data_IF_626251883928
#
_entry.id   IF_626251883928
#
_cell.length_a   1.000
_cell.length_b   1.000
_cell.length_c   1.000
_cell.angle_alpha   90.00
_cell.angle_beta   90.00
_cell.angle_gamma   90.00
#
_symmetry.space_group_name_H-M   'P 1'
#
loop_
_entity.id
_entity.type
_entity.pdbx_description
1 polymer ?
#
# COMPACT_ATOMS: atom_id res chain seq x y z
N UNK A 1 -15.68 -7.60 -2.30
CA UNK A 1 -15.39 -7.37 -0.79
C UNK A 1 -13.91 -7.21 -0.84
N UNK A 2 -13.52 -5.72 -0.35
CA UNK A 2 -12.32 -5.02 -0.65
C UNK A 2 -11.92 -5.30 0.20
N UNK A 3 -10.40 -5.36 -0.06
CA UNK A 3 -9.54 -6.17 1.59
C UNK A 3 -9.45 -5.17 2.79
N UNK A 4 -9.38 -4.98 3.81
CA UNK A 4 -9.23 -4.14 5.03
C UNK A 4 -7.72 -3.19 4.59
N UNK A 5 -7.74 -2.46 4.29
CA UNK A 5 -5.98 -1.36 4.23
C UNK A 5 -6.03 -1.25 5.33
N UNK A 6 -7.07 -0.54 6.47
CA UNK A 6 -6.20 0.17 7.38
C UNK A 6 -5.96 -1.29 8.13
N UNK A 7 -6.89 -2.29 7.91
CA UNK A 7 -6.15 -3.60 8.93
C UNK A 7 -4.61 -3.61 8.58
N UNK A 8 -4.23 -4.05 7.33
CA UNK A 8 -3.19 -4.37 6.51
C UNK A 8 -1.96 -2.83 7.40
N UNK A 9 -2.41 -1.86 7.06
CA UNK A 9 -1.79 -0.74 8.26
C UNK A 9 -1.40 -1.06 9.26
N UNK A 10 -1.94 -1.18 10.01
CA UNK A 10 -1.52 -1.72 11.39
C UNK A 10 -0.93 -2.94 11.73
N UNK A 11 -1.38 -3.93 11.17
CA UNK A 11 -0.08 -5.62 10.79
C UNK A 11 1.18 -4.93 10.35
N UNK A 12 1.33 -4.19 9.63
CA UNK A 12 2.90 -3.56 9.09
C UNK A 12 3.18 -2.52 10.60
N UNK A 13 2.66 -1.77 11.18
CA UNK A 13 3.01 -1.09 12.20
C UNK A 13 3.18 -1.96 13.18
N UNK A 14 2.42 -3.17 13.56
CA UNK A 14 3.07 -3.95 14.73
C UNK A 14 4.31 -4.71 14.60
N UNK A 15 4.09 -5.20 13.10
CA UNK A 15 5.55 -5.94 12.39
C UNK A 15 6.42 -4.75 12.94
N UNK A 16 6.65 -3.56 12.70
CA UNK A 16 7.83 -2.73 12.53
C UNK A 16 7.97 -1.99 14.25
N UNK A 17 6.99 -2.38 14.99
CA UNK A 17 7.18 -2.11 16.66
C UNK A 17 8.10 -3.20 17.18
N UNK A 18 7.59 -4.47 16.67
CA UNK A 18 8.36 -5.59 16.70
C UNK A 18 9.75 -5.84 16.27
N UNK A 19 10.05 -5.05 15.39
CA UNK A 19 11.49 -5.11 14.50
C UNK A 19 11.68 -5.85 13.46
N UNK A 20 10.53 -6.37 13.05
CA UNK A 20 10.38 -7.56 11.83
C UNK A 20 9.68 -6.86 11.19
N UNK A 21 9.75 -6.02 10.47
CA UNK A 21 9.09 -5.06 9.25
C UNK A 21 8.81 -6.71 8.25
N UNK A 22 10.03 -6.88 7.92
CA UNK A 22 10.26 -8.42 6.72
C UNK A 22 8.89 -9.31 7.26
N UNK A 23 8.86 -9.45 8.23
CA UNK A 23 7.75 -10.40 7.92
C UNK A 23 6.66 -10.27 7.46
N UNK A 24 6.03 -8.94 7.48
CA UNK A 24 4.85 -8.57 7.26
C UNK A 24 4.97 -8.89 5.56
N UNK A 25 6.28 -8.52 5.08
CA UNK A 25 6.27 -8.52 3.64
C UNK A 25 6.50 -9.96 3.12
N UNK A 26 6.77 -10.64 3.56
CA UNK A 26 6.22 -12.27 3.70
C UNK A 26 5.46 -13.04 3.19
N UNK A 27 4.45 -12.67 4.95
CA UNK A 27 3.37 -13.49 5.02
C UNK A 27 2.51 -12.49 3.65
N UNK A 28 2.71 -11.47 3.37
CA UNK A 28 1.53 -10.76 2.55
C UNK A 28 2.02 -11.27 0.68
N UNK A 29 3.38 -11.63 0.64
CA UNK A 29 3.90 -11.97 -0.59
C UNK A 29 2.97 -13.94 -0.74
N UNK A 30 3.24 -14.82 0.79
CA UNK A 30 2.95 -15.60 0.74
C UNK A 30 1.28 -15.88 0.46
N UNK A 31 0.26 -15.29 1.18
CA UNK A 31 -0.58 -15.14 0.77
C UNK A 31 -1.32 -14.60 -0.67
N UNK A 32 -0.65 -13.77 -1.38
CA UNK A 32 -0.34 -13.62 -2.62
C UNK A 32 -0.16 -14.79 -3.16
N UNK A 33 1.08 -15.28 -3.11
CA UNK A 33 1.30 -16.52 -3.98
C UNK A 33 -0.08 -17.78 -3.42
N UNK A 34 -0.34 -17.65 -2.54
CA UNK A 34 -1.49 -19.05 -2.26
C UNK A 34 -2.84 -18.63 -3.25
N UNK A 35 -2.82 -17.30 -3.41
CA UNK A 35 -4.43 -16.72 -4.06
C UNK A 35 -5.53 -16.52 -3.16
N UNK A 36 -4.57 -16.48 -1.60
CA UNK A 36 -6.14 -16.20 0.03
C UNK A 36 -6.50 -14.53 -0.54
N UNK A 37 -5.29 -14.04 -1.10
CA UNK A 37 -5.36 -12.74 -1.68
C UNK A 37 -5.49 -12.59 -3.25
N UNK A 38 -6.11 -12.10 -3.72
CA UNK A 38 -5.84 -11.78 -5.06
C UNK A 38 -6.11 -10.34 -5.30
N UNK A 39 -4.73 -9.99 -6.12
CA UNK A 39 -4.54 -8.14 -6.67
C UNK A 39 -5.56 -7.34 -7.24
N UNK A 40 -6.52 -8.16 -7.47
CA UNK A 40 -7.78 -6.92 -7.88
C UNK A 40 -8.62 -6.69 -6.65
N UNK A 41 -8.46 -7.38 -5.47
CA UNK A 41 -9.01 -7.09 -4.32
C UNK A 41 -8.34 -5.80 -3.35
N UNK A 42 -6.91 -5.07 -4.15
CA UNK A 42 -6.85 -3.96 -3.90
C UNK A 42 -6.93 -2.99 -4.46
N UNK A 43 -6.86 -1.60 -3.75
CA UNK A 43 -6.94 -0.19 -4.71
C UNK A 43 -5.69 0.74 -4.36
N UNK A 44 -5.16 0.91 -5.18
CA UNK A 44 -3.51 1.36 -5.22
C UNK A 44 -3.79 2.73 -4.35
N UNK A 45 -5.03 3.42 -4.78
CA UNK A 45 -5.36 4.50 -3.97
C UNK A 45 -5.67 4.71 -2.51
N UNK A 46 -6.02 3.65 -1.66
CA UNK A 46 -6.15 3.50 -0.85
C UNK A 46 -4.81 2.87 -0.10
N UNK A 47 -4.15 2.51 -0.48
CA UNK A 47 -2.68 1.62 -0.27
C UNK A 47 -1.69 3.11 -0.32
N UNK A 48 -1.72 3.90 -0.74
CA UNK A 48 -1.32 5.24 -0.86
C UNK A 48 -1.73 5.93 -0.01
N UNK A 49 -3.33 6.48 0.42
CA UNK A 49 -3.64 6.85 1.42
C UNK A 49 -3.63 6.26 2.84
N UNK A 50 -2.69 5.23 2.92
CA UNK A 50 -2.52 4.43 4.09
C UNK A 50 -1.08 4.02 4.53
N UNK A 51 -0.49 4.44 3.45
CA UNK A 51 0.76 3.48 3.58
C UNK A 51 1.83 4.84 2.88
N UNK A 52 1.02 6.27 2.08
CA UNK A 52 2.31 7.22 2.31
C UNK A 52 1.80 8.62 4.05
N UNK A 53 2.42 9.17 4.31
CA UNK A 53 2.43 10.24 5.08
C UNK A 53 2.09 11.15 4.60
N UNK A 54 0.79 11.51 5.27
CA UNK A 54 -0.19 12.86 4.85
C UNK A 54 -0.69 12.37 3.42
N UNK A 55 -0.75 10.93 2.88
CA UNK A 55 -1.25 10.53 1.57
C UNK A 55 -2.88 10.62 1.49
N UNK A 56 -3.37 10.97 2.33
CA UNK A 56 -5.19 11.10 1.99
C UNK A 56 -4.66 12.60 1.50
N UNK A 57 -4.59 13.50 2.14
CA UNK A 57 -4.35 14.83 1.84
C UNK A 57 -3.82 15.15 0.23
N UNK A 58 -2.65 14.53 0.02
CA UNK A 58 -1.68 14.36 -0.97
C UNK A 58 -2.78 14.08 -1.77
N UNK A 59 -3.40 12.62 -2.44
CA UNK A 59 -4.00 12.52 -2.85
C UNK A 59 -5.23 13.16 -3.53
N UNK A 60 -5.91 14.04 -2.32
CA UNK A 60 -7.02 14.71 -2.41
C UNK A 60 -6.47 16.10 -2.92
N UNK A 61 -4.95 16.37 -2.95
CA UNK A 61 -3.99 17.71 -3.68
C UNK A 61 -4.06 17.34 -5.21
N UNK A 62 -3.97 16.67 -5.61
CA UNK A 62 -4.01 15.65 -7.11
C UNK A 62 -5.83 15.75 -7.87
N UNK A 63 -6.55 15.73 -6.70
CA UNK A 63 -8.01 16.02 -7.48
C UNK A 63 -8.92 17.12 -7.85
N UNK A 64 -8.81 17.25 -9.33
CA UNK A 64 -9.25 18.76 -9.74
C UNK A 64 -10.55 19.14 -9.73
N UNK A 65 -11.46 18.31 -8.88
CA UNK A 65 -12.47 18.81 -8.40
C UNK A 65 -12.05 19.30 -6.90
N UNK A 66 -11.30 19.27 -6.48
CA UNK A 66 -10.86 19.83 -5.09
C UNK A 66 -10.53 21.24 -5.27
N UNK A 67 -10.71 22.15 -3.95
CA UNK A 67 -10.43 23.61 -4.38
C UNK A 67 -9.14 24.08 -3.60
N UNK A 68 -7.73 22.55 -3.75
CA UNK A 68 -6.64 22.77 -3.42
C UNK A 68 -5.55 22.71 -4.51
N UNK A 69 -4.47 23.79 -4.55
CA UNK A 69 -3.54 23.67 -5.00
C UNK A 69 -2.35 23.19 -4.30
N UNK A 70 -1.01 22.30 -5.13
CA UNK A 70 0.07 21.58 -4.63
C UNK A 70 0.78 22.11 -3.54
N UNK A 71 0.88 22.13 -2.68
CA UNK A 71 1.87 22.72 -1.64
C UNK A 71 2.82 21.21 -1.33
N UNK A 72 3.99 21.26 -2.46
CA UNK A 72 5.12 19.63 -2.02
C UNK A 72 5.70 20.38 -0.65
N UNK A 73 5.25 19.67 0.56
CA UNK A 73 6.01 19.92 1.52
C UNK A 73 6.97 18.11 1.37
N UNK A 74 8.36 18.43 1.86
CA UNK A 74 9.00 16.67 1.56
C UNK A 74 8.65 16.06 2.98
N UNK A 75 7.95 15.03 2.48
CA UNK A 75 7.27 14.12 3.62
C UNK A 75 8.57 13.12 3.94
N UNK A 76 8.64 12.18 4.99
CA UNK A 76 9.54 11.37 5.90
C UNK A 76 9.84 10.18 4.57
N UNK A 77 11.00 10.31 4.29
CA UNK A 77 11.32 9.09 3.77
C UNK A 77 10.74 7.48 4.13
N UNK A 78 10.39 7.39 5.13
CA UNK A 78 10.25 6.23 5.74
C UNK A 78 8.81 5.08 5.51
N UNK A 79 7.93 5.94 5.22
CA UNK A 79 6.22 5.51 4.67
C UNK A 79 6.52 5.00 3.06
N UNK A 80 7.03 5.40 2.36
CA UNK A 80 7.18 5.53 0.66
C UNK A 80 7.61 4.35 0.53
N UNK A 81 8.38 3.82 1.06
CA UNK A 81 9.61 2.23 0.98
C UNK A 81 8.54 1.27 1.42
N UNK A 82 7.24 1.07 2.28
CA UNK A 82 6.34 0.11 2.79
C UNK A 82 5.20 0.28 1.35
N UNK A 83 5.12 1.25 0.82
CA UNK A 83 4.19 1.67 -0.37
C UNK A 83 4.51 1.03 -1.54
N UNK A 84 5.64 1.28 -1.85
CA UNK A 84 6.46 1.24 -3.26
C UNK A 84 6.36 -0.69 -2.99
N UNK A 85 7.13 -1.30 -1.98
CA UNK A 85 7.15 -2.50 -1.70
C UNK A 85 6.03 -3.40 -2.24
N UNK A 86 4.69 -2.45 -1.38
CA UNK A 86 3.55 -3.63 -1.36
C UNK A 86 3.04 -3.37 -2.96
N UNK A 87 2.94 -2.10 -3.28
CA UNK A 87 2.31 -2.20 -4.95
C UNK A 87 3.49 -2.92 -5.76
N UNK A 88 4.90 -3.05 -5.70
CA UNK A 88 5.40 -3.62 -6.06
C UNK A 88 5.09 -5.25 -6.41
N UNK A 89 4.77 -5.87 -5.22
CA UNK A 89 4.49 -7.44 -5.33
C UNK A 89 3.05 -7.63 -5.65
N UNK A 90 2.16 -6.24 -5.46
CA UNK A 90 0.78 -6.95 -6.07
C UNK A 90 0.51 -6.40 -7.72
N UNK A 91 1.68 -5.60 -8.28
CA UNK A 91 1.70 -5.46 -9.86
C UNK A 91 2.29 -6.73 -10.00
N UNK A 92 3.44 -7.36 -9.34
CA UNK A 92 4.18 -8.40 -9.84
C UNK A 92 3.15 -9.93 -9.66
N UNK A 93 2.47 -10.30 -8.53
CA UNK A 93 0.94 -11.08 -8.77
C UNK A 93 0.35 -10.68 -9.86
N UNK A 94 -0.32 -9.74 -10.48
CA UNK A 94 -1.11 -9.58 -11.05
C UNK A 94 -0.42 -9.61 -12.77
N UNK A 95 0.72 -9.74 -12.80
CA UNK A 95 1.56 -10.03 -13.89
C UNK A 95 1.96 -11.30 -14.19
N UNK A 96 1.76 -11.63 -13.09
CA UNK A 96 2.02 -13.89 -13.08
C UNK A 96 1.04 -14.37 -13.30
N UNK A 97 -0.79 -13.56 -12.91
CA UNK A 97 -1.66 -14.23 -13.12
C UNK A 97 -2.17 -14.39 -14.60
N UNK A 98 -1.87 -12.90 -15.56
CA UNK A 98 -2.01 -12.99 -16.67
C UNK A 98 -1.32 -13.82 -18.03
N UNK A 99 -0.28 -14.34 -16.63
CA UNK A 99 0.60 -15.26 -18.17
C UNK A 99 0.08 -16.96 -17.69
N UNK A 100 -0.66 -17.41 -16.81
CA UNK A 100 -1.60 -18.41 -16.21
C UNK A 100 -2.39 -18.29 -17.26
#
# INVERSE_FOLDING_TARGET
MGINIQGLRRLHEAACRDRNPRRFFADLSEALEKKELRPSEFSIRQLFENFVEDGRELADSFNPRGNGGVQLMESGAVDTSAFSNITGQIVYSAIMESYQ
#
